data_IF_611443356462
#
_entry.id   IF_611443356462
#
_cell.length_a   1.000
_cell.length_b   1.000
_cell.length_c   1.000
_cell.angle_alpha   90.00
_cell.angle_beta   90.00
_cell.angle_gamma   90.00
#
_symmetry.space_group_name_H-M   'P 1'
#
loop_
_entity.id
_entity.type
_entity.pdbx_description
1 polymer ?
#
# COMPACT_ATOMS: atom_id res chain seq x y z
N UNK A 1 -7.77 16.01 49.73
CA UNK A 1 -8.29 15.72 50.81
C UNK A 1 -7.55 15.65 51.83
N UNK A 2 -7.80 16.45 52.98
CA UNK A 2 -7.22 16.71 54.39
C UNK A 2 -6.89 15.33 54.88
N UNK A 3 -5.52 15.13 55.81
CA UNK A 3 -5.37 14.34 56.56
C UNK A 3 -5.41 15.08 57.75
N UNK A 4 -5.83 14.22 59.20
CA UNK A 4 -5.90 14.49 60.39
C UNK A 4 -3.76 14.53 60.58
N UNK A 5 -3.98 15.33 61.77
CA UNK A 5 -2.35 16.13 62.05
C UNK A 5 -1.52 14.95 62.44
N UNK A 6 -0.84 14.91 62.83
CA UNK A 6 0.29 14.14 63.64
C UNK A 6 0.98 12.73 63.56
N UNK A 7 1.60 12.40 62.40
CA UNK A 7 2.08 11.01 61.82
C UNK A 7 4.08 11.98 61.49
N UNK A 8 4.36 11.02 62.31
CA UNK A 8 6.07 10.84 61.82
C UNK A 8 6.20 10.15 60.73
N UNK A 9 7.18 10.03 60.65
CA UNK A 9 7.71 9.21 59.17
C UNK A 9 7.45 7.86 59.10
N UNK A 10 7.53 7.15 60.07
CA UNK A 10 7.00 5.43 60.63
C UNK A 10 5.53 5.19 60.75
N UNK A 11 4.47 6.41 60.24
CA UNK A 11 3.30 6.38 60.83
C UNK A 11 2.80 5.23 59.36
N UNK A 12 2.06 3.86 59.76
CA UNK A 12 1.37 3.18 58.78
C UNK A 12 -0.18 2.97 58.34
N UNK A 13 -0.50 3.72 59.35
CA UNK A 13 -2.13 4.15 59.70
C UNK A 13 -2.69 6.04 59.78
N UNK A 14 -3.21 6.19 58.47
CA UNK A 14 -3.92 7.46 58.16
C UNK A 14 -4.76 7.51 58.79
N UNK A 15 -5.65 8.52 59.36
CA UNK A 15 -6.66 9.11 59.85
C UNK A 15 -7.40 10.13 58.43
N UNK A 16 -8.41 9.84 58.23
CA UNK A 16 -8.95 10.93 57.50
C UNK A 16 -10.51 11.78 58.35
N UNK A 17 -10.51 12.47 57.65
CA UNK A 17 -11.82 13.15 58.45
C UNK A 17 -13.02 12.36 57.67
N UNK A 18 -14.18 12.61 58.51
CA UNK A 18 -15.53 12.14 58.57
C UNK A 18 -15.86 12.42 56.99
N UNK A 19 -16.07 11.38 55.86
CA UNK A 19 -16.70 11.67 54.46
C UNK A 19 -15.46 11.51 53.91
N UNK A 20 -14.13 11.66 53.83
CA UNK A 20 -13.00 11.71 53.12
C UNK A 20 -12.82 10.32 52.49
N UNK A 21 -12.92 9.27 53.28
CA UNK A 21 -12.47 7.68 53.05
C UNK A 21 -13.03 7.52 52.04
N UNK A 22 -14.51 7.98 51.79
CA UNK A 22 -15.39 7.40 50.22
C UNK A 22 -15.17 8.30 49.57
N UNK A 23 -14.60 8.92 49.15
CA UNK A 23 -14.05 9.48 47.83
C UNK A 23 -12.39 8.66 47.16
N UNK A 24 -12.10 7.58 47.89
CA UNK A 24 -11.12 7.15 47.17
C UNK A 24 -11.49 5.65 46.99
N UNK A 25 -10.50 5.16 46.18
CA UNK A 25 -10.99 3.34 45.79
C UNK A 25 -10.91 2.80 46.69
N UNK A 26 -11.06 1.46 47.16
CA UNK A 26 -11.41 0.42 48.24
C UNK A 26 -10.12 -0.16 47.83
N UNK A 27 -8.91 -0.20 48.22
CA UNK A 27 -7.64 -1.32 48.01
C UNK A 27 -8.67 -2.83 47.73
N UNK A 28 -8.92 -2.92 49.17
CA UNK A 28 -9.73 -4.65 48.78
C UNK A 28 -10.73 -4.99 47.08
N UNK A 29 -11.31 -4.00 46.71
CA UNK A 29 -11.65 -4.32 46.01
C UNK A 29 -10.95 -3.93 44.44
N UNK A 30 -9.90 -2.62 44.13
CA UNK A 30 -9.67 -1.98 43.11
C UNK A 30 -8.39 -1.95 43.05
N UNK A 31 -7.93 -2.90 43.82
CA UNK A 31 -6.35 -3.07 44.17
C UNK A 31 -5.58 -1.69 45.31
N UNK A 32 -4.27 -1.81 45.17
CA UNK A 32 -3.47 -1.12 45.79
C UNK A 32 -2.66 0.44 45.04
N UNK A 33 -3.20 1.60 45.25
CA UNK A 33 -2.90 2.86 44.50
C UNK A 33 -2.06 3.53 45.25
N UNK A 34 -1.41 4.61 44.50
CA UNK A 34 -0.26 5.80 45.36
C UNK A 34 -1.21 7.21 45.49
N UNK A 35 -0.82 7.53 46.36
CA UNK A 35 -1.27 9.22 46.87
C UNK A 35 0.22 10.05 47.13
N UNK A 36 0.05 10.86 46.89
CA UNK A 36 0.65 12.05 46.61
C UNK A 36 0.33 12.96 48.20
N UNK A 37 1.42 12.86 49.23
CA UNK A 37 1.11 13.73 50.17
C UNK A 37 2.44 14.70 50.90
N UNK A 38 1.37 16.31 50.68
CA UNK A 38 2.19 17.21 50.33
C UNK A 38 1.59 17.98 51.77
N UNK A 39 2.52 19.12 51.88
CA UNK A 39 2.15 19.96 53.04
C UNK A 39 1.95 21.35 52.20
N UNK A 40 0.04 21.47 52.09
CA UNK A 40 -0.49 22.26 51.25
C UNK A 40 -1.24 23.83 51.83
N UNK A 41 -0.55 23.86 52.98
CA UNK A 41 -0.07 25.38 53.64
C UNK A 41 0.82 26.20 53.14
N UNK A 42 1.64 25.80 52.63
CA UNK A 42 2.74 26.14 52.22
C UNK A 42 3.35 26.71 50.39
N UNK A 43 2.67 25.16 50.10
CA UNK A 43 2.54 24.84 48.57
C UNK A 43 1.00 24.35 47.78
N UNK A 44 1.28 25.14 46.70
CA UNK A 44 -0.28 25.17 45.95
C UNK A 44 -0.09 23.99 45.28
N UNK A 45 1.03 23.28 45.18
CA UNK A 45 1.24 22.03 43.49
C UNK A 45 2.42 21.42 44.85
N UNK A 46 1.47 19.89 44.79
CA UNK A 46 2.58 18.60 45.78
C UNK A 46 3.89 19.14 45.11
N UNK A 47 3.93 19.10 43.73
CA UNK A 47 5.35 18.89 43.08
C UNK A 47 6.52 20.39 43.12
N UNK A 48 5.67 20.96 44.24
CA UNK A 48 6.51 22.81 44.96
C UNK A 48 7.43 22.17 45.97
N UNK A 49 6.10 20.94 46.78
CA UNK A 49 6.88 20.62 48.00
C UNK A 49 8.08 20.34 48.49
N UNK A 50 9.12 20.13 48.49
CA UNK A 50 10.69 19.24 48.64
C UNK A 50 10.42 18.04 49.64
N UNK A 51 9.48 17.99 50.65
CA UNK A 51 9.23 17.15 51.56
C UNK A 51 7.99 16.28 51.09
N UNK A 52 7.42 16.45 49.87
CA UNK A 52 6.41 15.75 49.21
C UNK A 52 6.06 14.08 49.78
N UNK A 53 5.36 13.44 49.81
CA UNK A 53 6.09 12.18 49.74
C UNK A 53 4.99 11.16 48.72
N UNK A 54 5.03 10.11 48.18
CA UNK A 54 4.06 9.24 47.67
C UNK A 54 4.24 8.20 48.56
N UNK A 55 2.74 7.85 48.85
CA UNK A 55 2.21 6.44 49.97
C UNK A 55 1.68 5.58 48.66
N UNK A 56 2.28 4.45 49.23
CA UNK A 56 1.34 2.94 48.56
C UNK A 56 -0.02 2.87 49.45
N UNK A 57 -1.45 3.41 49.16
CA UNK A 57 -2.27 2.90 50.32
C UNK A 57 -2.88 1.24 49.75
N UNK A 58 -2.82 0.90 51.12
CA UNK A 58 -2.86 -0.94 51.12
C UNK A 58 -4.19 -1.73 51.31
N UNK A 59 -4.79 -0.47 52.33
CA UNK A 59 -6.11 -0.72 52.86
C UNK A 59 -6.89 -0.01 53.08
N UNK A 60 -8.36 0.06 53.35
CA UNK A 60 -9.38 1.04 53.83
C UNK A 60 -10.10 0.69 54.69
N UNK A 61 -9.95 1.06 56.22
CA UNK A 61 -11.02 0.28 57.33
C UNK A 61 -11.42 1.98 57.71
N UNK A 62 -12.81 1.67 57.66
CA UNK A 62 -13.82 3.20 58.09
C UNK A 62 -12.98 4.51 57.36
N UNK A 63 -12.52 4.93 58.52
CA UNK A 63 -11.53 6.36 57.93
C UNK A 63 -10.48 6.17 58.06
N UNK A 64 -9.94 5.00 58.13
CA UNK A 64 -8.02 4.57 57.99
C UNK A 64 -7.69 4.35 57.20
N UNK A 65 -6.63 5.15 56.59
CA UNK A 65 -5.91 4.18 55.57
C UNK A 65 -4.59 3.96 55.98
N UNK A 66 -4.70 2.37 55.62
CA UNK A 66 -3.24 2.17 56.09
C UNK A 66 -1.97 2.18 54.43
N UNK A 67 -0.99 2.22 55.34
CA UNK A 67 -0.04 3.38 53.77
C UNK A 67 1.25 2.51 54.17
N UNK A 68 2.12 2.36 52.48
CA UNK A 68 3.17 2.25 52.82
C UNK A 68 4.02 3.21 52.60
N UNK A 69 5.21 3.89 53.47
CA UNK A 69 5.88 5.33 52.62
C UNK A 69 6.86 5.30 52.28
N UNK A 70 7.31 6.04 51.72
CA UNK A 70 8.53 6.62 50.87
C UNK A 70 8.63 5.38 49.75
N UNK A 71 7.69 5.96 49.19
CA UNK A 71 7.37 4.75 47.41
C UNK A 71 7.56 6.31 46.42
N UNK A 72 8.64 5.47 45.47
CA UNK A 72 9.06 6.07 43.88
C UNK A 72 10.38 6.40 44.34
N UNK A 73 10.92 6.46 45.38
CA UNK A 73 12.28 6.75 45.61
C UNK A 73 12.32 7.54 46.21
N UNK A 74 11.06 8.32 46.52
CA UNK A 74 10.96 9.57 47.77
C UNK A 74 11.11 8.79 49.39
N UNK A 75 12.06 9.78 50.28
CA UNK A 75 12.08 9.30 51.29
C UNK A 75 10.67 9.36 52.51
N UNK A 76 10.28 8.82 53.26
CA UNK A 76 9.27 9.21 54.37
C UNK A 76 9.44 10.19 55.00
N UNK A 77 8.62 10.90 54.87
CA UNK A 77 8.85 12.36 56.11
C UNK A 77 7.94 12.77 56.87
N UNK A 78 8.21 13.36 58.19
CA UNK A 78 7.55 13.50 59.16
C UNK A 78 6.41 14.71 58.59
N UNK A 79 5.04 14.40 59.03
CA UNK A 79 3.81 15.51 58.75
C UNK A 79 3.06 15.65 59.79
N UNK A 80 3.54 16.66 60.62
CA UNK A 80 3.50 17.16 61.75
C UNK A 80 3.87 18.79 62.51
N UNK A 81 4.22 19.46 60.95
CA UNK A 81 4.80 20.59 61.40
C UNK A 81 3.74 21.69 62.18
N UNK A 82 3.94 22.30 63.27
CA UNK A 82 3.08 23.35 63.59
C UNK A 82 2.48 24.23 62.94
N UNK A 83 1.01 24.31 62.68
CA UNK A 83 -0.08 25.38 62.00
C UNK A 83 -0.20 24.88 60.59
N UNK A 84 0.40 24.17 60.06
CA UNK A 84 0.75 22.73 58.73
C UNK A 84 -0.63 22.48 58.30
N UNK A 85 -0.82 22.22 57.51
CA UNK A 85 -2.21 21.50 56.88
C UNK A 85 -1.35 20.75 55.81
N UNK A 86 -1.96 19.13 55.70
CA UNK A 86 -1.23 18.46 54.90
C UNK A 86 -2.32 17.56 54.42
N UNK A 87 -2.18 17.37 52.92
CA UNK A 87 -3.39 16.72 52.12
C UNK A 87 -3.01 15.88 51.40
N UNK A 88 -3.54 14.59 50.77
CA UNK A 88 -3.33 13.60 50.11
C UNK A 88 -4.07 13.86 48.89
N UNK A 89 -3.68 13.72 47.50
CA UNK A 89 -4.12 13.82 46.38
C UNK A 89 -3.86 12.15 45.73
N UNK A 90 -4.51 11.98 45.04
CA UNK A 90 -5.06 10.90 44.16
C UNK A 90 -4.25 11.74 42.33
N UNK A 91 -3.24 11.21 41.90
CA UNK A 91 -2.84 12.29 40.93
C UNK A 91 -1.94 10.92 40.08
N UNK A 92 -1.60 11.27 39.22
CA UNK A 92 -0.44 10.60 37.99
C UNK A 92 0.87 11.08 38.54
N UNK A 93 1.03 9.85 39.31
CA UNK A 93 2.51 9.45 39.96
C UNK A 93 3.40 9.66 38.69
N UNK A 94 5.32 9.61 39.01
CA UNK A 94 6.13 9.65 38.56
C UNK A 94 6.51 7.82 37.66
N UNK A 95 6.22 7.12 38.70
CA UNK A 95 6.17 5.78 38.41
C UNK A 95 5.29 5.47 37.25
N UNK A 96 3.95 5.70 37.66
CA UNK A 96 2.63 5.93 36.54
C UNK A 96 2.78 6.99 35.48
N UNK A 97 3.69 7.98 35.40
CA UNK A 97 4.08 8.62 34.15
C UNK A 97 4.69 7.94 33.01
N UNK A 98 6.24 7.34 34.12
CA UNK A 98 7.33 6.27 33.47
C UNK A 98 7.08 4.67 32.72
N UNK A 99 5.57 4.67 33.62
CA UNK A 99 4.91 3.10 32.77
C UNK A 99 4.65 3.34 32.15
N UNK A 100 3.64 4.29 31.80
CA UNK A 100 3.03 4.63 30.64
C UNK A 100 3.81 5.31 29.35
N UNK A 101 4.60 5.87 29.56
CA UNK A 101 5.48 6.41 28.51
C UNK A 101 6.52 5.40 28.19
N UNK A 102 6.87 4.53 29.21
CA UNK A 102 8.18 3.08 28.95
C UNK A 102 6.94 1.88 28.83
N UNK A 103 5.71 2.42 27.95
CA UNK A 103 4.64 1.14 27.48
C UNK A 103 4.19 0.07 28.06
N UNK A 104 4.17 0.37 29.21
CA UNK A 104 3.50 -1.00 30.44
C UNK A 104 2.01 -1.42 30.17
N UNK A 105 1.21 -0.08 29.99
CA UNK A 105 0.03 -0.51 30.00
C UNK A 105 -0.69 0.73 28.91
N UNK A 106 -1.52 0.01 27.81
CA UNK A 106 -2.41 0.01 27.20
C UNK A 106 -1.71 1.78 26.12
N UNK A 107 -0.95 1.50 25.45
CA UNK A 107 -0.90 2.22 24.15
C UNK A 107 -0.65 1.21 23.37
N UNK A 108 -1.07 0.46 22.75
CA UNK A 108 -1.19 -0.78 21.49
C UNK A 108 -0.15 -1.23 22.40
N UNK A 109 -0.09 -1.89 22.76
CA UNK A 109 0.96 -3.28 23.64
C UNK A 109 1.25 -3.66 22.67
N UNK A 110 2.95 -3.28 22.22
CA UNK A 110 3.94 -4.07 21.06
C UNK A 110 4.00 -5.43 21.53
N UNK A 111 3.63 -6.50 20.66
CA UNK A 111 4.84 -7.39 21.17
C UNK A 111 5.77 -7.54 21.28
N UNK A 112 7.05 -8.50 21.81
CA UNK A 112 7.81 -8.28 21.93
C UNK A 112 8.51 -9.38 20.99
N UNK A 113 7.89 -9.77 19.73
CA UNK A 113 8.27 -10.50 18.67
C UNK A 113 8.33 -9.42 17.29
N UNK A 114 9.55 -8.81 17.18
CA UNK A 114 10.03 -8.11 15.86
C UNK A 114 10.97 -7.06 15.94
N UNK A 115 11.92 -6.98 14.96
CA UNK A 115 12.71 -5.69 14.46
C UNK A 115 12.29 -4.46 14.61
N UNK A 116 13.00 -3.13 15.16
CA UNK A 116 12.12 -2.24 15.04
C UNK A 116 11.23 -1.62 13.90
N UNK A 117 10.31 -0.97 14.77
CA UNK A 117 9.36 0.07 13.82
C UNK A 117 10.05 0.99 13.54
N UNK A 118 9.61 1.75 12.05
CA UNK A 118 9.71 2.88 11.58
C UNK A 118 9.76 3.85 12.66
N UNK A 119 10.67 5.32 12.31
CA UNK A 119 10.28 6.34 12.99
C UNK A 119 8.36 6.67 12.47
N UNK A 120 7.65 7.13 13.46
CA UNK A 120 6.31 7.36 13.51
C UNK A 120 5.71 6.25 12.46
N UNK A 121 6.09 4.85 13.01
CA UNK A 121 5.09 3.78 12.14
C UNK A 121 4.30 3.42 13.53
N UNK A 122 2.78 3.16 12.99
CA UNK A 122 2.27 2.65 13.70
C UNK A 122 1.68 1.10 13.37
N UNK A 123 1.46 0.17 14.32
CA UNK A 123 1.29 -1.35 14.20
C UNK A 123 0.10 -1.79 15.33
N UNK A 124 -0.52 -2.01 14.61
CA UNK A 124 -1.69 -2.42 15.73
C UNK A 124 -2.39 -3.96 15.44
N UNK A 125 -1.33 -4.55 14.91
CA UNK A 125 -1.36 -6.31 15.26
C UNK A 125 -1.11 -6.94 16.05
N UNK A 126 -1.96 -8.12 16.35
CA UNK A 126 -1.36 -8.94 18.08
C UNK A 126 -0.94 -9.94 17.43
N UNK A 127 -0.56 -10.84 16.40
CA UNK A 127 -0.47 -11.78 16.02
C UNK A 127 0.48 -12.07 14.76
N UNK A 128 1.71 -12.40 14.56
CA UNK A 128 2.91 -12.74 13.89
C UNK A 128 3.59 -13.97 14.07
N UNK A 129 4.02 -14.57 12.90
CA UNK A 129 4.71 -15.82 12.58
C UNK A 129 6.56 -15.75 12.32
N UNK A 130 6.38 -14.41 12.13
CA UNK A 130 7.68 -13.62 11.67
C UNK A 130 8.33 -11.90 12.21
N UNK A 131 9.96 -12.56 12.32
CA UNK A 131 9.69 -11.19 13.19
C UNK A 131 9.69 -9.88 12.53
N UNK A 132 9.96 -9.71 10.98
CA UNK A 132 9.60 -9.11 9.74
C UNK A 132 8.07 -8.87 9.81
N UNK A 133 7.22 -9.08 10.17
CA UNK A 133 6.01 -8.52 10.23
C UNK A 133 5.64 -7.49 10.55
N UNK A 134 5.98 -6.24 10.70
CA UNK A 134 5.71 -5.48 11.25
C UNK A 134 5.67 -4.12 10.68
N UNK A 135 5.21 -3.13 11.02
CA UNK A 135 5.65 -1.47 10.68
C UNK A 135 6.92 -1.04 10.34
N UNK A 136 8.12 -0.96 9.80
CA UNK A 136 9.56 -1.26 9.70
C UNK A 136 9.49 0.48 8.93
N UNK A 137 8.61 0.56 8.30
CA UNK A 137 9.08 1.73 6.95
C UNK A 137 8.80 2.92 8.12
N UNK A 138 9.17 4.25 7.65
CA UNK A 138 9.21 5.35 8.37
C UNK A 138 7.48 5.92 8.13
N UNK A 139 7.05 6.48 8.96
CA UNK A 139 5.39 6.88 9.00
C UNK A 139 4.59 5.50 8.20
N UNK A 140 4.96 4.24 8.24
CA UNK A 140 3.62 3.13 7.86
C UNK A 140 2.78 2.64 9.00
N UNK A 141 1.90 2.31 8.25
CA UNK A 141 0.46 2.22 9.07
C UNK A 141 0.44 0.27 8.90
N UNK A 142 -0.04 -0.33 10.04
CA UNK A 142 -0.48 -1.71 10.40
C UNK A 142 -1.89 -1.57 10.80
N UNK A 143 -2.96 -1.21 10.45
CA UNK A 143 -4.66 -0.82 10.90
C UNK A 143 -4.69 -2.17 11.63
N UNK A 144 -4.66 -3.72 11.14
CA UNK A 144 -5.31 -4.64 12.08
C UNK A 144 -4.47 -6.38 11.37
N UNK A 145 -5.35 -7.21 11.80
CA UNK A 145 -4.52 -8.31 11.40
C UNK A 145 -3.59 -9.19 12.11
N UNK A 146 -3.11 -9.85 10.75
CA UNK A 146 -2.32 -10.67 11.32
C UNK A 146 -1.19 -11.06 10.54
N UNK A 147 -0.10 -11.21 10.99
CA UNK A 147 1.16 -11.60 9.89
C UNK A 147 1.34 -10.48 8.77
N UNK A 148 0.70 -9.37 8.40
CA UNK A 148 1.04 -8.04 7.57
C UNK A 148 2.67 -7.71 7.87
N UNK A 149 3.09 -7.49 6.86
CA UNK A 149 4.79 -6.61 6.75
C UNK A 149 4.46 -5.46 5.98
N UNK A 150 4.89 -4.26 6.77
CA UNK A 150 4.46 -2.55 6.04
C UNK A 150 5.97 -1.95 6.26
N UNK A 151 6.79 -2.41 5.12
CA UNK A 151 8.12 -1.70 5.30
C UNK A 151 8.89 -0.69 4.76
N UNK A 152 7.84 -0.71 3.24
CA UNK A 152 7.92 0.79 2.34
C UNK A 152 7.38 2.55 3.52
N UNK A 153 8.18 3.61 3.28
CA UNK A 153 7.69 4.78 3.68
C UNK A 153 6.84 5.37 3.39
N UNK A 154 6.06 5.53 4.18
CA UNK A 154 4.36 5.81 4.25
C UNK A 154 3.28 4.67 3.61
N UNK A 155 3.92 3.14 3.70
CA UNK A 155 3.08 2.04 3.40
C UNK A 155 2.33 1.74 4.47
N UNK A 156 1.18 1.06 4.04
CA UNK A 156 0.34 0.47 4.56
C UNK A 156 -0.30 -1.34 4.17
N UNK A 157 -0.26 -1.18 5.06
CA UNK A 157 -0.74 -2.92 5.34
C UNK A 157 -2.10 -3.35 6.36
N UNK A 158 -2.92 -4.23 5.85
CA UNK A 158 -4.06 -4.96 6.73
C UNK A 158 -4.63 -6.18 5.86
N UNK A 159 -4.95 -6.69 7.33
CA UNK A 159 -5.83 -8.26 6.92
C UNK A 159 -4.77 -8.76 7.51
N UNK A 160 -4.56 -10.57 6.50
CA UNK A 160 -3.45 -11.54 6.84
C UNK A 160 -2.65 -11.65 5.89
N UNK A 161 -1.28 -11.51 6.17
CA UNK A 161 -0.46 -12.06 5.54
C UNK A 161 0.88 -11.43 4.69
N UNK A 162 -0.04 -10.21 4.63
CA UNK A 162 -0.17 -8.87 3.42
C UNK A 162 1.63 -8.31 3.60
N UNK A 163 2.09 -7.70 2.60
CA UNK A 163 3.34 -7.11 2.59
C UNK A 163 3.33 -5.88 1.62
N UNK A 164 3.20 -5.01 2.47
CA UNK A 164 3.49 -3.43 1.26
C UNK A 164 4.67 -3.16 1.81
N UNK A 165 5.81 -3.10 0.31
CA UNK A 165 7.62 -2.65 1.23
C UNK A 165 7.84 -1.48 -0.43
N UNK A 166 6.90 -1.40 -1.19
CA UNK A 166 6.85 0.00 -2.15
C UNK A 166 7.29 1.48 -0.84
N UNK A 167 7.62 2.15 -1.32
CA UNK A 167 6.94 3.54 -0.46
C UNK A 167 5.63 3.83 -1.77
N UNK A 168 4.73 4.53 -0.49
CA UNK A 168 3.31 4.98 -0.16
C UNK A 168 2.67 3.79 -0.70
N UNK A 169 3.21 2.31 -0.96
CA UNK A 169 2.43 1.07 -1.27
C UNK A 169 1.42 0.75 -0.19
N UNK A 170 0.38 -0.17 -0.78
CA UNK A 170 -0.86 -0.37 0.08
C UNK A 170 -1.41 -2.00 -0.26
N UNK A 171 -1.12 -2.70 0.68
CA UNK A 171 -1.40 -3.66 1.08
C UNK A 171 -2.78 -4.29 1.60
N UNK A 172 -3.84 -4.86 1.33
CA UNK A 172 -5.01 -5.44 1.92
C UNK A 172 -5.29 -6.54 1.35
N UNK A 173 -5.85 -7.44 2.39
CA UNK A 173 -7.03 -8.84 1.86
C UNK A 173 -5.65 -9.75 3.01
N UNK A 174 -5.48 -11.18 1.79
CA UNK A 174 -4.78 -12.20 2.46
C UNK A 174 -3.51 -13.11 1.37
N UNK A 175 -2.90 -12.41 1.77
CA UNK A 175 -1.30 -13.17 1.21
C UNK A 175 -0.88 -11.84 0.24
N UNK A 176 -1.45 -10.95 -0.49
CA UNK A 176 -0.98 -9.82 -1.06
C UNK A 176 0.60 -8.96 -1.02
N UNK A 177 1.15 -8.41 -1.96
CA UNK A 177 2.52 -8.19 -2.75
C UNK A 177 2.23 -6.90 -3.03
N UNK A 178 2.28 -5.73 -2.30
CA UNK A 178 2.71 -4.24 -2.96
C UNK A 178 4.14 -4.02 -2.98
N UNK A 179 5.04 -4.04 -4.33
CA UNK A 179 6.77 -3.69 -4.10
C UNK A 179 6.93 -2.55 -5.03
N UNK A 180 5.96 -2.34 -5.44
CA UNK A 180 6.63 -0.92 -6.14
C UNK A 180 6.18 0.71 -5.76
N UNK A 181 7.13 1.57 -6.06
CA UNK A 181 6.18 2.81 -5.42
C UNK A 181 5.03 3.01 -5.93
N UNK A 182 4.10 3.98 -5.07
CA UNK A 182 2.52 3.31 -4.89
C UNK A 182 1.46 2.87 -6.10
N UNK A 183 2.29 1.21 -5.37
CA UNK A 183 1.35 -0.01 -5.70
C UNK A 183 0.30 -0.41 -4.71
N UNK A 184 -0.68 -0.56 -5.40
CA UNK A 184 -1.74 -1.28 -4.76
C UNK A 184 -1.78 -2.80 -4.72
N UNK A 185 -2.10 -4.05 -3.72
CA UNK A 185 -2.90 -5.09 -4.08
C UNK A 185 -4.07 -5.15 -2.80
N UNK A 186 -5.28 -5.28 -3.98
CA UNK A 186 -6.03 -6.03 -2.50
C UNK A 186 -6.91 -7.77 -3.33
N UNK A 187 -7.19 -7.97 -2.07
CA UNK A 187 -7.69 -9.59 -2.63
C UNK A 187 -7.26 -10.94 -1.56
N UNK A 188 -6.81 -11.88 -2.58
CA UNK A 188 -6.21 -13.05 -2.40
C UNK A 188 -4.91 -13.07 -3.16
N UNK A 189 -3.96 -13.33 -2.73
CA UNK A 189 -2.67 -13.79 -3.47
C UNK A 189 -2.02 -12.79 -4.42
N UNK A 190 -2.39 -11.83 -4.48
CA UNK A 190 -2.11 -10.88 -5.46
C UNK A 190 -0.72 -9.49 -5.59
N UNK A 191 -0.36 -9.47 -6.61
CA UNK A 191 1.29 -8.88 -6.23
C UNK A 191 1.40 -7.82 -7.57
N UNK A 192 1.43 -6.56 -7.13
CA UNK A 192 1.83 -5.14 -7.90
C UNK A 192 3.37 -4.78 -7.61
N UNK A 193 4.33 -4.99 -8.31
CA UNK A 193 5.55 -5.13 -8.66
C UNK A 193 5.36 -3.18 -9.22
N UNK A 194 5.27 -3.09 -10.42
CA UNK A 194 5.43 -1.71 -11.05
C UNK A 194 5.14 -0.72 -10.42
N UNK A 195 6.13 0.38 -10.80
CA UNK A 195 5.75 1.49 -10.05
C UNK A 195 4.14 2.03 -10.39
N UNK A 196 2.99 2.51 -9.46
CA UNK A 196 1.71 2.79 -9.58
C UNK A 196 1.06 2.12 -10.11
N UNK A 197 1.47 0.46 -9.84
CA UNK A 197 0.61 -0.45 -9.95
C UNK A 197 -0.43 -1.04 -9.68
N UNK A 198 -1.57 -1.43 -10.03
CA UNK A 198 -2.66 -1.90 -8.97
C UNK A 198 -3.03 -3.46 -9.66
N UNK A 199 -3.31 -3.94 -8.40
CA UNK A 199 -3.77 -5.80 -8.67
C UNK A 199 -4.55 -5.70 -7.73
N UNK A 200 -6.25 -6.90 -8.52
CA UNK A 200 -6.80 -6.41 -7.70
C UNK A 200 -7.97 -8.28 -7.81
N UNK A 201 -8.25 -9.20 -6.69
CA UNK A 201 -9.10 -10.21 -7.03
C UNK A 201 -8.23 -11.02 -6.76
N UNK A 202 -8.23 -11.97 -7.22
CA UNK A 202 -7.47 -13.42 -6.34
C UNK A 202 -6.07 -14.17 -7.71
N UNK A 203 -5.29 -13.96 -7.22
CA UNK A 203 -3.75 -14.34 -8.04
C UNK A 203 -3.18 -13.48 -8.97
N UNK A 204 -3.83 -12.20 -8.88
CA UNK A 204 -3.46 -10.90 -9.98
C UNK A 204 -2.07 -10.60 -9.77
N UNK A 205 -1.03 -10.29 -11.05
CA UNK A 205 0.07 -9.37 -10.72
C UNK A 205 0.26 -8.25 -12.33
N UNK A 206 0.21 -7.43 -11.29
CA UNK A 206 0.89 -6.19 -11.84
C UNK A 206 2.26 -5.74 -11.85
N UNK A 207 3.16 -6.30 -12.94
CA UNK A 207 4.20 -6.02 -13.14
C UNK A 207 5.08 -4.77 -13.71
N UNK A 208 4.28 -4.19 -14.51
CA UNK A 208 4.51 -2.96 -15.59
C UNK A 208 4.10 -2.16 -14.98
N UNK A 209 5.00 -0.70 -15.20
CA UNK A 209 4.59 0.62 -14.31
C UNK A 209 3.08 0.77 -14.71
N UNK A 210 2.57 1.39 -14.04
CA UNK A 210 1.23 1.93 -13.82
C UNK A 210 0.24 1.10 -14.91
N UNK A 211 0.80 -0.25 -14.76
CA UNK A 211 -0.17 -1.62 -15.23
C UNK A 211 -1.45 -1.72 -14.25
N UNK A 212 -2.14 -2.40 -14.26
CA UNK A 212 -3.67 -2.59 -13.65
C UNK A 212 -3.77 -3.92 -14.06
N UNK A 213 -3.65 -5.39 -12.82
CA UNK A 213 -4.59 -6.42 -13.29
C UNK A 213 -5.98 -6.73 -12.24
N UNK A 214 -6.84 -7.27 -12.87
CA UNK A 214 -7.73 -7.67 -11.90
C UNK A 214 -8.69 -8.61 -12.53
N UNK A 215 -9.10 -9.19 -11.38
CA UNK A 215 -10.34 -10.88 -11.52
C UNK A 215 -9.19 -11.63 -10.61
N UNK A 216 -9.10 -12.96 -11.82
CA UNK A 216 -8.63 -14.45 -11.18
C UNK A 216 -7.33 -15.24 -12.25
N UNK A 217 -5.96 -15.06 -11.45
CA UNK A 217 -5.24 -15.35 -12.29
C UNK A 217 -5.06 -14.32 -13.71
N UNK A 218 -4.96 -13.08 -13.60
CA UNK A 218 -4.91 -12.23 -14.41
C UNK A 218 -2.60 -11.25 -14.42
N UNK A 219 -2.17 -10.98 -15.57
CA UNK A 219 -0.88 -10.19 -15.34
C UNK A 219 -1.28 -9.40 -16.20
N UNK A 220 -0.52 -8.23 -15.80
CA UNK A 220 -0.26 -6.80 -16.58
C UNK A 220 1.24 -6.88 -16.33
N UNK A 221 2.04 -7.43 -17.33
CA UNK A 221 3.28 -7.15 -17.32
C UNK A 221 3.73 -6.05 -18.13
N UNK A 222 3.37 -5.68 -19.33
CA UNK A 222 3.80 -4.06 -19.72
C UNK A 222 3.04 -2.65 -19.25
N UNK A 223 4.17 -2.04 -19.63
CA UNK A 223 4.22 -0.62 -18.56
C UNK A 223 2.35 -0.14 -19.69
N UNK A 224 2.17 0.23 -18.41
CA UNK A 224 0.74 0.75 -19.03
C UNK A 224 -0.67 -0.03 -19.52
N UNK A 225 -0.17 -1.56 -19.42
CA UNK A 225 -1.25 -2.31 -19.12
C UNK A 225 -2.07 -2.44 -18.48
N UNK A 226 -3.56 -3.09 -18.57
CA UNK A 226 -4.77 -3.63 -18.40
C UNK A 226 -4.84 -5.13 -19.10
N UNK A 227 -5.11 -5.98 -18.06
CA UNK A 227 -5.47 -7.59 -17.95
C UNK A 227 -6.50 -7.82 -16.95
N UNK A 228 -7.57 -8.09 -17.62
CA UNK A 228 -9.30 -8.12 -16.83
C UNK A 228 -10.08 -9.93 -17.21
N UNK A 229 -10.49 -10.44 -15.84
CA UNK A 229 -11.08 -11.26 -16.46
C UNK A 229 -10.45 -12.54 -15.64
N UNK A 230 -10.31 -13.75 -16.32
CA UNK A 230 -10.28 -15.03 -15.96
C UNK A 230 -8.63 -15.58 -16.63
N UNK A 231 -7.62 -15.32 -16.23
CA UNK A 231 -6.29 -16.21 -17.02
C UNK A 231 -5.97 -15.17 -17.97
N UNK A 232 -6.35 -13.86 -17.77
CA UNK A 232 -5.87 -12.42 -19.35
C UNK A 232 -3.76 -12.76 -18.59
N UNK A 233 -3.45 -11.90 -20.13
CA UNK A 233 -2.32 -11.39 -19.80
C UNK A 233 -2.11 -10.47 -20.72
N UNK A 234 -1.75 -9.56 -20.24
CA UNK A 234 -1.02 -8.18 -21.13
C UNK A 234 0.54 -7.78 -20.66
N UNK A 235 0.94 -7.90 -21.83
CA UNK A 235 2.29 -7.95 -21.98
C UNK A 235 3.16 -6.95 -23.10
N UNK A 236 2.31 -6.26 -23.58
CA UNK A 236 2.41 -5.36 -24.74
C UNK A 236 2.34 -3.89 -23.66
N UNK A 237 3.05 -3.12 -24.27
CA UNK A 237 3.29 -1.52 -23.49
C UNK A 237 1.51 -0.68 -24.13
N UNK A 238 1.08 -0.41 -22.97
CA UNK A 238 -0.57 -0.15 -23.31
C UNK A 238 -1.46 -1.23 -23.52
N UNK A 239 -0.94 -2.90 -24.00
CA UNK A 239 -1.68 -3.34 -23.77
C UNK A 239 -3.23 -3.46 -22.99
N UNK A 240 -4.83 -3.54 -23.49
CA UNK A 240 -5.73 -3.84 -22.64
C UNK A 240 -5.94 -5.44 -23.52
N UNK A 241 -5.64 -6.80 -22.20
CA UNK A 241 -5.76 -8.14 -22.81
C UNK A 241 -7.66 -8.35 -21.39
N UNK A 242 -8.08 -8.96 -22.01
CA UNK A 242 -9.20 -9.69 -21.32
C UNK A 242 -9.59 -11.31 -22.02
N UNK A 243 -9.82 -12.03 -20.96
CA UNK A 243 -10.23 -13.28 -21.05
C UNK A 243 -11.50 -14.38 -20.47
N UNK A 244 -12.33 -15.14 -20.72
CA UNK A 244 -13.05 -15.75 -20.37
C UNK A 244 -12.37 -16.67 -18.95
N UNK A 245 -10.76 -17.41 -19.17
CA UNK A 245 -10.98 -18.66 -19.48
C UNK A 245 -9.14 -18.54 -20.20
N UNK A 246 -8.84 -20.07 -19.76
CA UNK A 246 -7.77 -20.53 -20.77
C UNK A 246 -7.90 -21.97 -21.05
N UNK A 247 -7.00 -22.74 -22.43
CA UNK A 247 -7.48 -23.54 -22.62
C UNK A 247 -6.21 -24.82 -21.68
N UNK A 248 -4.98 -23.95 -21.63
CA UNK A 248 -4.06 -24.81 -21.01
C UNK A 248 -2.87 -24.16 -20.21
N UNK A 249 -2.40 -22.56 -20.82
CA UNK A 249 -1.47 -21.70 -20.33
C UNK A 249 -2.23 -20.33 -20.29
N UNK A 250 -1.96 -19.50 -19.07
CA UNK A 250 -2.53 -18.21 -19.37
C UNK A 250 -2.50 -16.91 -20.54
N UNK A 251 -3.13 -16.78 -20.66
CA UNK A 251 -3.17 -15.70 -22.36
C UNK A 251 -3.33 -16.27 -23.58
N UNK A 252 -3.50 -17.64 -23.23
CA UNK A 252 -3.64 -18.76 -24.77
C UNK A 252 -4.91 -18.53 -25.24
N UNK A 253 -6.08 -18.06 -24.80
CA UNK A 253 -7.35 -18.00 -25.02
C UNK A 253 -7.61 -16.34 -24.47
N UNK A 254 -7.30 -15.46 -25.09
CA UNK A 254 -7.46 -13.81 -25.13
C UNK A 254 -8.13 -13.05 -26.47
N UNK A 255 -8.93 -11.99 -25.69
CA UNK A 255 -8.49 -10.89 -26.94
C UNK A 255 -7.62 -9.35 -26.15
N UNK A 256 -6.86 -8.94 -27.04
CA UNK A 256 -5.73 -8.34 -26.73
C UNK A 256 -6.48 -6.79 -27.82
N UNK A 257 -6.02 -5.79 -27.33
CA UNK A 257 -5.61 -4.42 -27.84
C UNK A 257 -4.82 -3.54 -27.91
N UNK A 258 -4.15 -2.97 -28.78
CA UNK A 258 -3.13 -1.95 -28.89
C UNK A 258 -3.10 -0.89 -29.79
N UNK A 259 -2.38 0.07 -29.41
CA UNK A 259 -2.40 1.44 -30.40
C UNK A 259 -1.00 1.84 -30.63
N UNK A 260 -0.54 1.90 -32.03
CA UNK A 260 0.22 2.38 -32.70
C UNK A 260 0.46 4.07 -32.74
N UNK A 261 1.27 4.81 -32.82
CA UNK A 261 0.73 6.03 -33.57
C UNK A 261 2.58 6.18 -33.71
N UNK A 262 2.56 7.43 -35.30
CA UNK A 262 3.68 8.00 -35.27
C UNK A 262 3.77 8.89 -36.76
N UNK A 263 4.96 9.20 -37.94
CA UNK A 263 4.75 10.32 -38.39
C UNK A 263 5.67 9.75 -39.71
N UNK A 264 5.54 10.11 -40.84
CA UNK A 264 5.86 10.42 -41.91
C UNK A 264 5.98 11.85 -43.05
N UNK A 265 7.14 12.07 -43.19
CA UNK A 265 7.70 13.08 -43.36
C UNK A 265 7.69 13.30 -44.86
N UNK A 266 7.81 12.25 -45.50
CA UNK A 266 8.17 12.52 -47.08
C UNK A 266 6.99 10.99 -47.05
N UNK A 267 7.25 10.73 -48.51
CA UNK A 267 6.19 9.28 -49.32
C UNK A 267 6.72 8.60 -49.33
N UNK A 268 8.10 8.06 -48.12
CA UNK A 268 8.89 6.80 -48.55
C UNK A 268 8.23 6.40 -46.75
N UNK A 269 8.36 4.76 -47.25
CA UNK A 269 7.38 3.95 -46.22
C UNK A 269 8.04 3.50 -44.95
N UNK A 270 7.27 4.31 -43.66
CA UNK A 270 8.06 4.37 -42.17
C UNK A 270 6.80 3.69 -41.29
N UNK A 271 7.99 2.64 -40.49
CA UNK A 271 6.90 2.07 -39.79
C UNK A 271 6.65 2.66 -38.24
N UNK A 272 5.26 2.42 -37.73
CA UNK A 272 5.16 2.87 -36.48
C UNK A 272 5.11 1.99 -35.07
N UNK A 273 4.57 2.34 -34.34
CA UNK A 273 5.24 1.58 -33.24
C UNK A 273 4.18 2.20 -31.61
N UNK A 274 4.29 0.95 -30.48
CA UNK A 274 3.58 1.01 -29.35
C UNK A 274 3.86 2.42 -28.56
N UNK A 275 5.18 2.39 -28.86
CA UNK A 275 6.04 3.80 -28.32
C UNK A 275 7.79 3.71 -29.04
N UNK A 276 7.63 5.34 -29.78
CA UNK A 276 8.32 5.14 -30.92
C UNK A 276 9.46 5.41 -29.85
N UNK A 277 10.60 4.92 -30.54
CA UNK A 277 10.94 4.28 -32.47
C UNK A 277 11.30 2.85 -32.35
N UNK A 278 10.70 2.21 -31.00
CA UNK A 278 11.50 0.52 -30.92
C UNK A 278 10.50 -0.39 -30.58
N UNK A 279 9.53 -0.08 -29.44
CA UNK A 279 8.08 -0.91 -29.15
C UNK A 279 7.26 -1.78 -30.05
N UNK A 280 7.37 -2.78 -30.41
CA UNK A 280 6.37 -3.18 -31.51
C UNK A 280 5.70 -4.67 -30.68
N UNK A 281 4.65 -4.80 -31.68
CA UNK A 281 3.34 -5.72 -31.11
C UNK A 281 4.16 -7.50 -31.39
N UNK A 282 5.30 -7.57 -30.66
CA UNK A 282 5.73 -8.92 -30.71
C UNK A 282 5.09 -10.08 -30.39
N UNK A 283 4.65 -11.02 -31.06
CA UNK A 283 3.96 -12.04 -31.27
C UNK A 283 4.75 -13.33 -29.90
N UNK A 284 4.53 -13.63 -29.19
CA UNK A 284 4.78 -14.98 -28.32
C UNK A 284 5.25 -16.17 -29.21
N UNK A 285 5.84 -17.26 -28.44
CA UNK A 285 6.35 -18.36 -29.18
C UNK A 285 4.98 -19.33 -29.14
N UNK A 286 5.07 -19.79 -30.37
CA UNK A 286 3.79 -20.77 -30.59
C UNK A 286 2.14 -20.16 -30.43
N UNK A 287 2.32 -18.79 -31.23
CA UNK A 287 1.31 -18.11 -30.85
C UNK A 287 0.29 -18.14 -32.42
N UNK A 288 -0.42 -18.17 -32.47
CA UNK A 288 -1.35 -17.36 -33.93
C UNK A 288 -2.54 -16.50 -32.98
N UNK A 289 -2.43 -15.25 -33.97
CA UNK A 289 -3.42 -14.12 -33.75
C UNK A 289 -4.39 -13.67 -35.16
N UNK A 290 -5.45 -13.82 -34.99
CA UNK A 290 -6.55 -12.90 -35.70
C UNK A 290 -6.32 -11.74 -35.45
N UNK A 291 -6.48 -11.00 -36.49
CA UNK A 291 -6.39 -9.55 -36.17
C UNK A 291 -7.34 -8.58 -36.80
N UNK A 292 -7.44 -7.12 -36.44
CA UNK A 292 -8.06 -6.35 -36.84
C UNK A 292 -7.73 -5.16 -36.93
N UNK A 293 -7.37 -4.34 -37.78
CA UNK A 293 -6.62 -3.04 -37.40
C UNK A 293 -7.44 -1.60 -38.07
N UNK A 294 -7.70 -0.57 -37.64
CA UNK A 294 -7.96 0.69 -37.88
C UNK A 294 -6.73 1.93 -37.40
N UNK A 295 -6.87 2.17 -38.96
CA UNK A 295 -5.65 2.94 -39.21
C UNK A 295 -6.10 4.63 -39.56
N UNK A 296 -5.93 5.42 -38.95
CA UNK A 296 -6.65 7.17 -38.84
C UNK A 296 -5.17 7.52 -39.01
N UNK A 297 -5.40 8.23 -40.57
CA UNK A 297 -4.31 9.29 -40.70
C UNK A 297 -4.53 10.81 -40.92
N UNK A 298 -3.61 11.91 -40.78
CA UNK A 298 -4.21 13.18 -40.51
C UNK A 298 -3.05 13.94 -41.04
N UNK A 299 -3.24 15.23 -42.18
CA UNK A 299 -1.74 15.86 -42.40
C UNK A 299 -1.89 17.00 -41.69
N UNK A 300 -0.59 17.90 -40.74
CA UNK A 300 -0.76 18.71 -40.06
C UNK A 300 -1.17 20.22 -41.35
N UNK A 301 -1.01 19.74 -42.43
CA UNK A 301 -1.16 21.16 -43.32
C UNK A 301 -2.80 21.11 -43.79
N UNK A 302 -3.56 20.83 -43.18
CA UNK A 302 -4.77 20.76 -44.00
C UNK A 302 -5.86 20.16 -42.73
N UNK A 303 -6.92 20.32 -42.04
CA UNK A 303 -7.86 19.60 -41.39
C UNK A 303 -8.55 19.12 -42.58
N UNK A 304 -8.37 19.05 -44.03
CA UNK A 304 -9.23 18.00 -44.96
C UNK A 304 -8.52 16.89 -45.24
N UNK A 305 -7.17 17.03 -45.14
CA UNK A 305 -6.11 16.14 -45.65
C UNK A 305 -6.13 14.87 -44.10
N UNK A 306 -6.94 13.85 -44.54
CA UNK A 306 -7.16 13.05 -43.52
C UNK A 306 -7.29 11.70 -44.63
N UNK A 307 -7.18 9.92 -43.56
CA UNK A 307 -7.70 8.93 -44.12
C UNK A 307 -8.24 7.94 -43.22
N UNK A 308 -8.71 6.77 -43.59
CA UNK A 308 -9.12 5.74 -42.68
C UNK A 308 -9.19 4.52 -43.52
N UNK A 309 -7.77 3.67 -42.99
CA UNK A 309 -7.93 2.59 -43.89
C UNK A 309 -8.05 1.18 -42.79
N UNK A 310 -9.40 0.14 -43.04
CA UNK A 310 -9.02 -1.10 -42.19
C UNK A 310 -8.29 -2.16 -42.85
N UNK A 311 -7.82 -2.85 -41.43
CA UNK A 311 -7.01 -4.02 -42.74
C UNK A 311 -7.11 -5.16 -41.34
N UNK A 312 -7.42 -6.12 -42.13
CA UNK A 312 -7.65 -7.81 -41.06
C UNK A 312 -6.69 -8.88 -41.89
N UNK A 313 -6.38 -9.42 -40.89
CA UNK A 313 -5.27 -10.81 -41.27
C UNK A 313 -5.14 -11.66 -40.06
N UNK A 314 -4.37 -12.49 -40.63
CA UNK A 314 -3.78 -13.91 -39.05
C UNK A 314 -2.41 -13.90 -39.20
N UNK A 315 -1.68 -13.61 -37.89
CA UNK A 315 -0.17 -13.61 -38.04
C UNK A 315 0.09 -14.57 -37.34
N UNK A 316 0.97 -15.29 -37.23
CA UNK A 316 1.28 -16.73 -36.10
C UNK A 316 2.92 -17.01 -36.39
N UNK A 317 3.58 -17.37 -34.91
CA UNK A 317 4.83 -17.54 -34.59
C UNK A 317 5.15 -19.28 -34.25
N UNK A 318 5.93 -20.11 -33.97
CA UNK A 318 6.53 -20.73 -33.48
C UNK A 318 7.45 -20.61 -32.68
N UNK A 319 8.30 -21.76 -31.82
CA UNK A 319 9.41 -21.30 -30.98
C UNK A 319 10.08 -20.27 -31.37
N UNK A 320 10.38 -19.61 -32.51
CA UNK A 320 11.21 -18.93 -33.05
C UNK A 320 11.09 -17.99 -33.70
N UNK A 321 11.96 -16.24 -33.61
CA UNK A 321 11.37 -15.17 -33.90
C UNK A 321 11.14 -15.07 -35.87
N UNK A 322 12.16 -16.07 -36.23
CA UNK A 322 12.21 -16.30 -37.78
C UNK A 322 11.18 -16.93 -38.44
N UNK A 323 10.00 -17.38 -37.78
CA UNK A 323 9.06 -18.29 -37.81
C UNK A 323 8.18 -17.45 -38.02
N UNK A 324 7.86 -16.28 -37.59
CA UNK A 324 6.61 -14.79 -37.84
C UNK A 324 6.55 -15.26 -39.29
N UNK A 325 5.05 -15.63 -39.53
CA UNK A 325 3.93 -15.60 -40.76
C UNK A 325 2.60 -14.89 -40.57
N UNK A 326 3.22 -13.95 -41.70
CA UNK A 326 1.69 -13.36 -41.73
C UNK A 326 0.83 -13.40 -43.44
N UNK A 327 -0.60 -14.39 -43.00
CA UNK A 327 -1.60 -14.31 -44.38
C UNK A 327 -1.88 -13.05 -45.08
N UNK A 328 -2.11 -13.54 -45.98
CA UNK A 328 -2.88 -12.19 -46.91
C UNK A 328 -4.12 -11.43 -46.01
N UNK A 329 -3.39 -9.99 -46.41
CA UNK A 329 -4.39 -9.17 -45.28
C UNK A 329 -5.31 -8.92 -46.55
N UNK A 330 -6.18 -8.37 -45.66
CA UNK A 330 -7.64 -8.02 -46.69
C UNK A 330 -7.73 -6.05 -46.34
N UNK A 331 -7.21 -5.59 -47.11
CA UNK A 331 -7.15 -4.28 -46.77
C UNK A 331 -8.67 -3.30 -47.76
N UNK A 332 -9.36 -2.73 -46.85
CA UNK A 332 -10.36 -1.96 -47.08
C UNK A 332 -9.64 -0.38 -46.92
N UNK A 333 -9.92 0.47 -47.83
CA UNK A 333 -9.82 1.95 -47.76
C UNK A 333 -11.05 2.60 -47.32
N UNK A 334 -11.71 3.08 -46.42
CA UNK A 334 -13.09 3.60 -46.27
C UNK A 334 -12.74 4.97 -46.96
N UNK A 335 -11.70 5.69 -46.83
CA UNK A 335 -11.40 7.17 -47.03
C UNK A 335 -10.20 7.40 -47.46
N UNK A 336 -9.59 8.40 -48.02
CA UNK A 336 -8.75 8.86 -47.97
C UNK A 336 -8.58 10.13 -49.37
N UNK A 337 -7.73 11.05 -48.22
CA UNK A 337 -7.92 12.28 -49.56
C UNK A 337 -6.69 12.55 -50.57
N UNK A 338 -5.48 11.90 -49.52
CA UNK A 338 -4.39 11.70 -50.91
C UNK A 338 -4.67 10.29 -51.39
N UNK A 339 -4.11 9.69 -52.87
CA UNK A 339 -4.01 8.68 -52.87
C UNK A 339 -2.65 8.20 -52.81
N UNK A 340 -1.89 8.80 -52.83
CA UNK A 340 -0.22 8.08 -51.96
C UNK A 340 -0.35 7.48 -50.46
N UNK A 341 -1.08 7.86 -50.12
CA UNK A 341 -1.42 7.51 -48.60
C UNK A 341 -1.55 6.52 -48.08
N UNK A 342 -0.86 5.40 -47.74
CA UNK A 342 -1.15 3.70 -47.46
C UNK A 342 -0.51 3.10 -46.33
N UNK A 343 -1.11 2.07 -45.78
CA UNK A 343 -0.75 1.41 -44.57
C UNK A 343 -0.85 -0.27 -45.38
N UNK A 344 0.18 -0.85 -44.58
CA UNK A 344 0.38 -2.16 -44.48
C UNK A 344 1.20 -2.74 -43.47
N UNK A 345 0.57 -3.84 -43.41
CA UNK A 345 1.51 -5.10 -42.20
C UNK A 345 2.37 -6.13 -43.01
N UNK A 346 3.34 -6.28 -41.86
CA UNK A 346 4.07 -7.19 -42.70
C UNK A 346 4.64 -7.83 -41.44
N UNK A 347 5.47 -9.00 -41.58
CA UNK A 347 5.68 -9.88 -40.69
C UNK A 347 7.32 -9.75 -40.74
N UNK A 348 7.21 -9.38 -39.04
CA UNK A 348 9.51 -9.08 -38.83
C UNK A 348 9.43 -10.56 -38.06
N UNK A 349 10.48 -11.16 -38.94
CA UNK A 349 10.95 -12.46 -38.90
C UNK A 349 12.31 -11.83 -38.19
N UNK A 350 13.23 -11.01 -37.45
CA UNK A 350 13.94 -10.60 -36.66
C UNK A 350 13.91 -10.18 -35.47
N UNK A 351 12.44 -9.76 -35.03
CA UNK A 351 11.94 -9.43 -33.79
C UNK A 351 10.33 -10.83 -33.43
N UNK A 352 10.75 -11.65 -34.33
CA UNK A 352 9.08 -11.89 -34.07
C UNK A 352 7.90 -10.93 -34.00
N UNK A 353 7.52 -10.17 -34.50
CA UNK A 353 6.76 -8.98 -34.61
C UNK A 353 5.67 -8.89 -35.80
N UNK A 354 4.59 -8.14 -35.62
CA UNK A 354 3.64 -8.04 -36.77
C UNK A 354 4.40 -6.58 -36.75
N UNK A 355 4.85 -5.66 -37.87
CA UNK A 355 4.91 -4.78 -38.00
C UNK A 355 3.92 -4.04 -39.00
N UNK A 356 3.43 -2.91 -38.28
CA UNK A 356 2.73 -1.63 -39.52
C UNK A 356 3.70 -1.00 -39.91
N UNK A 357 3.45 -0.73 -41.19
CA UNK A 357 3.91 0.49 -42.09
C UNK A 357 3.27 1.39 -42.47
N UNK A 358 3.36 2.59 -42.94
CA UNK A 358 2.49 3.74 -43.33
C UNK A 358 3.22 4.63 -44.16
N UNK A 359 2.75 4.81 -45.78
CA UNK A 359 3.30 5.84 -46.32
C UNK A 359 2.34 6.89 -46.30
N UNK A 360 3.54 7.82 -46.21
CA UNK A 360 3.21 9.67 -46.21
C UNK A 360 2.60 10.57 -47.82
N UNK A 361 3.31 11.35 -47.76
CA UNK A 361 3.68 12.18 -49.39
C UNK A 361 4.51 12.58 -49.61
N UNK A 362 5.40 13.16 -50.01
CA UNK A 362 6.35 14.48 -49.80
C UNK A 362 5.82 15.66 -49.90
N UNK A 363 7.13 16.66 -49.02
CA UNK A 363 6.40 17.80 -48.48
C UNK A 363 5.00 17.89 -47.55
N UNK A 364 4.57 16.73 -46.88
CA UNK A 364 3.35 16.17 -46.06
C UNK A 364 4.08 15.91 -44.77
N UNK A 365 3.78 16.62 -43.51
CA UNK A 365 3.99 15.66 -42.53
C UNK A 365 2.59 15.48 -42.00
N UNK A 366 2.74 14.00 -42.15
CA UNK A 366 1.41 13.27 -41.71
C UNK A 366 1.79 12.30 -40.57
N UNK A 367 0.43 12.44 -39.55
CA UNK A 367 0.56 11.82 -38.36
C UNK A 367 -0.17 10.61 -38.09
N UNK A 368 -0.34 9.40 -37.75
CA UNK A 368 -0.96 8.07 -38.05
C UNK A 368 -1.25 7.86 -36.71
N UNK A 369 -2.56 7.07 -36.35
CA UNK A 369 -2.71 6.14 -35.24
C UNK A 369 -3.17 4.91 -36.16
N UNK A 370 -2.74 3.70 -35.39
CA UNK A 370 -3.09 2.22 -35.65
C UNK A 370 -3.96 1.79 -34.28
N UNK A 371 -4.86 1.53 -34.69
CA UNK A 371 -5.84 0.72 -33.88
C UNK A 371 -5.70 -0.53 -33.80
N UNK A 372 -5.12 -1.75 -32.94
CA UNK A 372 -4.67 -3.24 -33.55
C UNK A 372 -5.81 -3.65 -32.49
N UNK A 373 -6.68 -4.99 -32.90
CA UNK A 373 -7.48 -5.67 -32.20
C UNK A 373 -6.69 -7.10 -32.11
N UNK A 374 -6.68 -8.12 -31.55
CA UNK A 374 -6.27 -9.10 -31.67
C UNK A 374 -7.17 -10.65 -30.89
N UNK A 375 -7.69 -11.21 -31.64
CA UNK A 375 -8.10 -12.59 -30.56
C UNK A 375 -6.69 -13.69 -30.80
N UNK A 376 -6.13 -13.76 -29.60
CA UNK A 376 -4.81 -14.97 -29.70
C UNK A 376 -5.35 -16.24 -29.02
N UNK A 377 -4.64 -17.07 -29.60
CA UNK A 377 -4.27 -18.67 -29.65
C UNK A 377 -3.16 -18.72 -29.71
N UNK A 378 -2.68 -20.33 -28.73
CA UNK A 378 -1.48 -20.63 -28.18
C UNK A 378 -1.52 -22.18 -27.99
#
# INVERSE_FOLDING_TARGET
MEVKLGYDEFATSIELPDGEASKLPDPAMEGCYNLVWFNCSDYKNPADDPHREIVKVTALAGNFLSVQRGQEGISASTKNAPGRIYKMILTLTRAAYEEIINGRHGVITGDTFGDARGTDATDFQFIRSDKQQVASGASSFIASGINNKASGYCSFATGSGNTASGQYALSEGHLNSSSGTASHSEGYQNTSGGVASHAEGQNCQASGNSAHAEGYHTSAVGNNSHAEGSGAVARLKGEHARASGYISDYGDAQYSSVTLAGVTLDGNPAEIFLSPPSERIVLEDNTAAGFWARITARSSASAADAALIEIKGVVSRLAAAASVQLSPCVKTVIWKSSQLWDANFEADTINGALKLKVTGEAGKTVRWVGVVGMGRIK
#
